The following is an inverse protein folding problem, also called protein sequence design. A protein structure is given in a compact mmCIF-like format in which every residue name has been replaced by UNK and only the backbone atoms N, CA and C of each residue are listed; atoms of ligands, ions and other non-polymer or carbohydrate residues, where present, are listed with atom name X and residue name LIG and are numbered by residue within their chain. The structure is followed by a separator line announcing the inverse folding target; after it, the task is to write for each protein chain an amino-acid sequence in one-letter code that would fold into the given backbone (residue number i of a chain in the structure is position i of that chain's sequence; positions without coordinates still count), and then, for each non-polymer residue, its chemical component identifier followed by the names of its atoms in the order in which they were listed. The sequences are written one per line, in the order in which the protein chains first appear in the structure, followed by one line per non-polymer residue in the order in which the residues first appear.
data_IF_700035097769
#
_entry.id   IF_700035097769
#
_cell.length_a   1.000
_cell.length_b   1.000
_cell.length_c   1.000
_cell.angle_alpha   90.00
_cell.angle_beta   90.00
_cell.angle_gamma   90.00
#
_symmetry.space_group_name_H-M   'P 1'
#
loop_
_entity.id
_entity.type
_entity.pdbx_description
1 polymer ?
2 polymer ?
3 water ?
#
loop_
_entity_poly.entity_id
_entity_poly.type
_entity_poly.pdbx_seq_one_letter_code
_entity_poly.pdbx_strand_id
2 'polyribonucleotide' 'CCCC' ?
#
# COMPACT_ATOMS: atom_id res chain seq x y z
N UNK A 3 -5.32 -2.48 7.81
CA UNK A 3 -5.47 -1.07 7.43
C UNK A 3 -4.75 -0.17 8.42
N UNK A 4 -4.39 -0.74 9.57
CA UNK A 4 -3.66 0.02 10.59
C UNK A 4 -2.17 0.08 10.32
N UNK A 5 -1.79 -0.12 9.05
CA UNK A 5 -0.41 -0.11 8.61
C UNK A 5 -0.01 1.20 7.93
N UNK A 6 -0.99 2.05 7.61
CA UNK A 6 -0.78 3.24 6.79
C UNK A 6 -0.60 4.46 7.68
N UNK A 7 0.40 5.27 7.37
CA UNK A 7 0.73 6.42 8.19
C UNK A 7 0.36 7.69 7.46
N UNK A 8 -0.11 8.66 8.23
CA UNK A 8 -0.21 10.04 7.79
C UNK A 8 0.90 10.82 8.48
N UNK A 9 1.65 11.58 7.70
CA UNK A 9 2.69 12.47 8.21
C UNK A 9 2.22 13.89 7.96
N UNK A 10 2.13 14.69 9.03
CA UNK A 10 1.62 16.04 8.95
C UNK A 10 2.62 17.10 9.39
N UNK A 11 2.15 18.35 9.31
CA UNK A 11 2.93 19.52 9.69
C UNK A 11 4.25 19.61 8.92
N UNK A 12 4.21 19.28 7.63
CA UNK A 12 5.38 19.34 6.77
C UNK A 12 5.45 20.71 6.10
N UNK A 13 6.66 21.25 5.97
CA UNK A 13 6.80 22.46 5.18
C UNK A 13 6.68 22.12 3.69
N UNK A 14 6.43 23.16 2.91
CA UNK A 14 6.16 23.01 1.49
C UNK A 14 7.32 22.38 0.73
N UNK A 15 8.56 22.53 1.21
CA UNK A 15 9.71 21.96 0.56
C UNK A 15 10.15 20.62 1.16
N UNK A 16 9.29 19.95 1.92
CA UNK A 16 9.61 18.60 2.38
C UNK A 16 9.65 17.66 1.18
N UNK A 17 10.70 16.87 1.07
CA UNK A 17 10.84 15.90 -0.01
C UNK A 17 10.80 14.48 0.53
N UNK A 18 10.42 13.49 -0.31
CA UNK A 18 10.54 12.08 0.09
C UNK A 18 11.83 11.73 0.79
N UNK A 19 12.95 12.24 0.28
CA UNK A 19 14.25 11.89 0.87
C UNK A 19 14.34 12.35 2.32
N UNK A 20 13.74 13.51 2.65
CA UNK A 20 13.69 13.95 4.05
C UNK A 20 13.03 12.89 4.93
N UNK A 21 11.88 12.36 4.47
CA UNK A 21 11.11 11.42 5.27
C UNK A 21 11.79 10.06 5.33
N UNK A 22 12.39 9.64 4.22
CA UNK A 22 13.21 8.42 4.18
C UNK A 22 14.27 8.42 5.27
N UNK A 23 15.03 9.52 5.38
CA UNK A 23 16.09 9.61 6.38
C UNK A 23 15.52 9.58 7.78
N UNK A 24 14.42 10.28 8.00
CA UNK A 24 13.78 10.29 9.31
C UNK A 24 13.38 8.88 9.72
N UNK A 25 12.79 8.11 8.79
CA UNK A 25 12.42 6.75 9.14
C UNK A 25 13.63 5.85 9.28
N UNK A 26 14.63 6.04 8.41
CA UNK A 26 15.89 5.28 8.52
C UNK A 26 16.60 5.59 9.85
N UNK A 27 16.69 6.87 10.22
CA UNK A 27 17.26 7.24 11.52
C UNK A 27 16.55 6.52 12.66
N UNK A 28 15.22 6.47 12.62
CA UNK A 28 14.48 5.79 13.66
C UNK A 28 14.41 4.28 13.43
N UNK A 29 15.03 3.77 12.36
CA UNK A 29 15.08 2.34 12.06
C UNK A 29 13.69 1.75 11.85
N UNK A 30 12.81 2.49 11.19
CA UNK A 30 11.46 2.03 10.89
C UNK A 30 11.40 1.64 9.41
N UNK A 31 11.10 0.37 9.10
CA UNK A 31 10.93 0.00 7.68
C UNK A 31 9.61 0.51 7.12
N UNK A 32 9.61 0.81 5.84
CA UNK A 32 8.37 1.13 5.16
C UNK A 32 8.22 0.12 4.02
N UNK A 33 6.98 -0.17 3.68
CA UNK A 33 6.69 -1.18 2.67
C UNK A 33 6.27 -0.56 1.35
N UNK A 34 6.29 0.77 1.25
CA UNK A 34 6.00 1.46 0.03
C UNK A 34 6.67 2.82 0.01
N UNK A 35 6.43 3.60 -1.03
CA UNK A 35 7.08 4.91 -1.14
C UNK A 35 6.38 5.97 -0.30
N UNK A 36 7.13 7.02 0.03
CA UNK A 36 6.53 8.19 0.65
C UNK A 36 5.78 8.97 -0.42
N UNK A 37 4.47 9.10 -0.27
CA UNK A 37 3.69 9.96 -1.16
C UNK A 37 3.56 11.32 -0.46
N UNK A 38 4.18 12.34 -1.05
CA UNK A 38 4.26 13.66 -0.44
C UNK A 38 3.31 14.60 -1.17
N UNK A 39 2.43 15.26 -0.41
CA UNK A 39 1.58 16.30 -0.95
C UNK A 39 2.12 17.63 -0.46
N UNK A 40 1.25 18.57 -0.14
CA UNK A 40 1.64 19.93 0.25
C UNK A 40 1.27 20.12 1.72
N UNK A 41 2.27 20.02 2.59
CA UNK A 41 2.06 20.06 4.02
C UNK A 41 1.90 18.71 4.71
N UNK A 42 1.80 17.62 3.95
CA UNK A 42 1.54 16.32 4.56
C UNK A 42 1.95 15.23 3.57
N UNK A 43 1.98 13.99 4.07
CA UNK A 43 2.41 12.87 3.25
C UNK A 43 1.81 11.59 3.80
N UNK A 44 1.98 10.50 3.03
CA UNK A 44 1.57 9.16 3.40
C UNK A 44 2.70 8.18 3.14
N UNK A 45 2.83 7.20 4.03
CA UNK A 45 3.68 6.04 3.81
C UNK A 45 3.04 4.86 4.53
N UNK A 46 3.31 3.66 4.04
CA UNK A 46 2.84 2.42 4.64
C UNK A 46 3.99 1.70 5.32
N UNK A 47 3.69 1.05 6.43
CA UNK A 47 4.64 0.24 7.13
C UNK A 47 4.29 -1.24 6.96
N UNK A 48 5.24 -2.15 7.16
CA UNK A 48 4.95 -3.55 6.82
C UNK A 48 3.87 -4.18 7.68
N UNK A 49 3.64 -3.67 8.90
CA UNK A 49 2.51 -4.10 9.70
C UNK A 49 2.16 -2.99 10.69
N UNK A 50 1.15 -3.25 11.52
CA UNK A 50 0.65 -2.24 12.46
C UNK A 50 1.58 -2.04 13.65
N UNK A 51 2.43 -3.02 13.95
CA UNK A 51 3.41 -2.84 15.02
C UNK A 51 4.49 -1.84 14.60
N UNK A 52 4.97 -1.96 13.36
CA UNK A 52 5.95 -0.98 12.87
C UNK A 52 5.34 0.41 12.76
N UNK A 53 4.10 0.49 12.28
CA UNK A 53 3.47 1.80 12.11
C UNK A 53 3.24 2.45 13.47
N UNK A 54 2.82 1.68 14.48
CA UNK A 54 2.69 2.22 15.82
C UNK A 54 4.05 2.65 16.36
N UNK A 55 5.09 1.86 16.08
CA UNK A 55 6.42 2.25 16.50
C UNK A 55 6.83 3.57 15.84
N UNK A 56 6.49 3.77 14.57
CA UNK A 56 6.77 5.05 13.93
C UNK A 56 6.06 6.20 14.64
N UNK A 57 4.77 6.02 14.94
CA UNK A 57 4.00 7.06 15.61
C UNK A 57 4.63 7.41 16.93
N UNK A 58 4.91 6.38 17.75
CA UNK A 58 5.48 6.60 19.08
C UNK A 58 6.86 7.23 18.99
N UNK A 59 7.65 6.83 18.01
CA UNK A 59 9.02 7.35 17.91
C UNK A 59 9.08 8.75 17.31
N UNK A 60 8.13 9.13 16.46
CA UNK A 60 8.33 10.31 15.64
C UNK A 60 7.35 11.44 15.92
N UNK A 61 6.08 11.14 16.15
CA UNK A 61 5.07 12.20 16.18
C UNK A 61 5.36 13.17 17.32
N UNK A 62 5.56 14.43 16.95
CA UNK A 62 5.86 15.47 17.91
C UNK A 62 7.28 15.49 18.42
N UNK A 63 8.13 14.54 18.02
CA UNK A 63 9.47 14.50 18.58
C UNK A 63 10.57 14.85 17.59
N UNK A 64 10.34 14.63 16.31
CA UNK A 64 11.34 14.90 15.27
C UNK A 64 10.92 16.16 14.54
N UNK A 65 11.85 17.08 14.37
CA UNK A 65 11.61 18.29 13.61
C UNK A 65 12.21 18.15 12.23
N UNK A 66 11.51 18.68 11.25
CA UNK A 66 12.00 18.79 9.89
C UNK A 66 11.73 20.23 9.47
N UNK A 67 12.77 20.94 9.04
CA UNK A 67 12.65 22.34 8.62
C UNK A 67 12.01 23.16 9.74
N UNK A 68 12.50 22.94 10.95
CA UNK A 68 12.07 23.66 12.11
C UNK A 68 10.70 23.32 12.67
N UNK A 69 9.98 22.36 12.07
CA UNK A 69 8.62 22.04 12.46
C UNK A 69 8.54 20.62 13.00
N UNK A 70 8.08 20.40 14.25
CA UNK A 70 7.76 19.05 14.72
C UNK A 70 6.80 18.30 13.79
N UNK A 71 7.25 17.16 13.24
CA UNK A 71 6.38 16.39 12.35
C UNK A 71 5.28 15.72 13.16
N UNK A 72 4.12 15.53 12.53
CA UNK A 72 3.07 14.68 13.05
C UNK A 72 3.13 13.37 12.29
N UNK A 73 3.06 12.25 13.02
CA UNK A 73 2.92 10.93 12.42
C UNK A 73 1.74 10.26 13.12
N UNK A 74 0.71 9.93 12.35
CA UNK A 74 -0.57 9.44 12.87
C UNK A 74 -1.02 8.29 11.99
N UNK A 75 -1.90 7.44 12.52
CA UNK A 75 -2.61 6.51 11.64
C UNK A 75 -3.32 7.31 10.58
N UNK A 76 -3.21 6.88 9.32
CA UNK A 76 -3.97 7.51 8.24
C UNK A 76 -5.43 7.06 8.33
N UNK A 77 -6.34 8.00 8.52
CA UNK A 77 -7.74 7.63 8.59
C UNK A 77 -8.54 8.54 7.65
N UNK A 78 -9.15 7.98 6.60
CA UNK A 78 -10.04 8.79 5.76
C UNK A 78 -11.21 9.31 6.59
N UNK A 79 -11.69 10.48 6.21
CA UNK A 79 -12.69 11.17 7.02
C UNK A 79 -13.91 10.30 7.24
N UNK A 80 -14.33 9.56 6.22
CA UNK A 80 -15.49 8.69 6.35
C UNK A 80 -15.29 7.54 7.32
N UNK A 81 -14.06 7.27 7.76
CA UNK A 81 -13.79 6.20 8.70
C UNK A 81 -13.45 6.71 10.08
N UNK A 82 -13.65 8.00 10.31
CA UNK A 82 -13.49 8.58 11.65
C UNK A 82 -14.87 8.55 12.30
N UNK A 83 -15.18 7.45 12.97
CA UNK A 83 -16.53 7.30 13.49
C UNK A 83 -16.49 7.05 14.99
N UNK A 84 -16.34 5.79 15.42
CA UNK A 84 -16.41 5.47 16.85
C UNK A 84 -15.09 5.08 17.48
N UNK A 85 -14.07 4.76 16.69
CA UNK A 85 -12.87 4.10 17.19
C UNK A 85 -11.73 5.10 17.36
N UNK A 86 -11.05 5.02 18.49
CA UNK A 86 -9.91 5.86 18.82
C UNK A 86 -8.77 5.00 19.34
N UNK A 87 -7.57 5.54 19.24
CA UNK A 87 -6.41 5.00 19.91
C UNK A 87 -5.91 6.02 20.91
N UNK A 88 -5.51 5.55 22.08
CA UNK A 88 -4.97 6.38 23.13
C UNK A 88 -3.54 5.95 23.38
N UNK A 89 -2.62 6.90 23.30
CA UNK A 89 -1.21 6.67 23.49
C UNK A 89 -0.72 7.50 24.67
N UNK A 90 0.49 7.18 25.13
CA UNK A 90 1.16 7.86 26.23
C UNK A 90 0.42 7.65 27.56
N UNK A 91 -0.26 6.52 27.70
CA UNK A 91 -0.92 6.18 28.97
C UNK A 91 0.17 5.85 30.00
N UNK A 92 0.11 6.42 31.20
CA UNK A 92 1.16 6.16 32.21
C UNK A 92 1.38 4.68 32.40
N UNK A 93 2.62 4.26 32.64
CA UNK A 93 2.97 2.84 32.49
C UNK A 93 2.11 1.87 33.28
N UNK A 94 1.87 2.15 34.56
CA UNK A 94 1.16 1.19 35.41
C UNK A 94 -0.21 1.70 35.83
N UNK A 95 -0.82 2.53 34.99
CA UNK A 95 -2.11 3.09 35.29
C UNK A 95 -3.13 1.99 35.54
N UNK A 96 -3.81 2.06 36.68
CA UNK A 96 -4.94 1.18 36.94
C UNK A 96 -6.01 1.36 35.89
N UNK A 97 -6.50 0.24 35.34
CA UNK A 97 -7.55 0.33 34.33
C UNK A 97 -8.81 0.94 34.90
N UNK A 98 -9.03 0.82 36.22
CA UNK A 98 -10.16 1.50 36.85
C UNK A 98 -10.10 3.00 36.62
N UNK A 99 -8.90 3.58 36.63
CA UNK A 99 -8.76 5.01 36.41
C UNK A 99 -9.10 5.37 34.98
N UNK A 100 -8.49 4.66 34.01
CA UNK A 100 -8.78 4.91 32.61
C UNK A 100 -10.27 4.77 32.31
N UNK A 101 -10.90 3.70 32.81
CA UNK A 101 -12.34 3.54 32.63
C UNK A 101 -13.10 4.75 33.15
N UNK A 102 -12.69 5.29 34.31
CA UNK A 102 -13.43 6.41 34.90
C UNK A 102 -13.36 7.64 34.02
N UNK A 103 -12.32 7.73 33.21
CA UNK A 103 -12.18 8.84 32.27
C UNK A 103 -12.97 8.56 31.00
N UNK A 104 -12.88 7.31 30.50
CA UNK A 104 -13.52 6.97 29.24
C UNK A 104 -15.03 7.12 29.33
N UNK A 105 -15.62 6.64 30.43
CA UNK A 105 -17.08 6.57 30.51
C UNK A 105 -17.74 7.92 30.70
N UNK A 106 -16.94 8.96 31.01
CA UNK A 106 -17.52 10.30 31.07
C UNK A 106 -17.99 10.80 29.71
N UNK A 107 -17.61 10.13 28.62
CA UNK A 107 -17.97 10.58 27.28
C UNK A 107 -18.83 9.60 26.51
N UNK A 108 -19.13 8.42 27.06
CA UNK A 108 -20.07 7.54 26.43
C UNK A 108 -19.95 6.14 26.99
N UNK A 109 -20.61 5.22 26.33
CA UNK A 109 -20.49 3.81 26.65
C UNK A 109 -19.36 3.22 25.83
N UNK A 110 -18.40 2.63 26.50
CA UNK A 110 -17.27 2.01 25.83
C UNK A 110 -17.77 0.69 25.27
N UNK A 111 -17.96 0.64 23.95
CA UNK A 111 -18.38 -0.59 23.28
C UNK A 111 -17.26 -1.61 23.28
N UNK A 112 -16.02 -1.13 23.15
CA UNK A 112 -14.87 -2.02 23.03
C UNK A 112 -13.65 -1.28 23.55
N UNK A 113 -12.76 -2.01 24.22
CA UNK A 113 -11.50 -1.44 24.67
C UNK A 113 -10.48 -2.56 24.74
N UNK A 114 -9.35 -2.36 24.08
CA UNK A 114 -8.33 -3.39 23.93
C UNK A 114 -6.96 -2.77 24.14
N UNK A 115 -6.17 -3.34 25.04
CA UNK A 115 -4.78 -2.92 25.17
C UNK A 115 -3.97 -3.39 23.95
N UNK A 116 -3.12 -2.50 23.43
CA UNK A 116 -2.24 -2.83 22.31
C UNK A 116 -0.83 -3.05 22.83
N UNK A 117 -0.27 -4.20 22.50
CA UNK A 117 1.09 -4.53 22.94
C UNK A 117 2.10 -3.52 22.38
N UNK A 118 3.13 -3.25 23.18
CA UNK A 118 4.11 -2.22 22.87
C UNK A 118 5.28 -2.37 23.83
N UNK A 119 6.48 -2.06 23.35
CA UNK A 119 7.67 -2.12 24.20
C UNK A 119 8.05 -0.76 24.77
N UNK A 120 7.30 0.29 24.43
CA UNK A 120 7.55 1.60 25.02
C UNK A 120 7.17 1.60 26.51
N UNK A 121 7.68 2.62 27.21
CA UNK A 121 7.39 2.75 28.64
C UNK A 121 5.90 2.87 28.91
N UNK A 122 5.14 3.40 27.97
CA UNK A 122 3.76 3.81 28.18
C UNK A 122 2.82 2.84 27.46
N UNK A 123 1.56 2.88 27.84
CA UNK A 123 0.58 1.94 27.27
C UNK A 123 -0.23 2.59 26.15
N UNK A 124 -0.89 1.73 25.37
CA UNK A 124 -1.72 2.11 24.23
C UNK A 124 -2.96 1.25 24.28
N UNK A 125 -4.12 1.86 24.04
CA UNK A 125 -5.37 1.12 23.99
C UNK A 125 -6.21 1.66 22.85
N UNK A 126 -6.93 0.75 22.20
CA UNK A 126 -7.95 1.10 21.22
C UNK A 126 -9.30 1.11 21.91
N UNK A 127 -10.12 2.10 21.58
CA UNK A 127 -11.43 2.27 22.20
C UNK A 127 -12.46 2.45 21.12
N UNK A 128 -13.51 1.63 21.17
CA UNK A 128 -14.72 1.85 20.39
C UNK A 128 -15.78 2.39 21.34
N UNK A 129 -16.19 3.62 21.11
CA UNK A 129 -17.36 4.18 21.75
C UNK A 129 -18.63 3.71 21.04
N UNK A 130 -19.76 3.86 21.74
CA UNK A 130 -21.02 3.38 21.21
C UNK A 130 -21.51 4.20 20.02
N UNK A 131 -21.07 5.45 19.89
CA UNK A 131 -21.53 6.26 18.77
C UNK A 131 -20.43 7.21 18.30
N UNK A 132 -20.67 7.78 17.12
CA UNK A 132 -19.80 8.80 16.56
C UNK A 132 -19.65 9.99 17.51
N UNK A 133 -20.77 10.51 18.01
CA UNK A 133 -20.70 11.70 18.84
C UNK A 133 -19.91 11.45 20.12
N UNK A 134 -19.98 10.24 20.68
CA UNK A 134 -19.23 9.96 21.90
C UNK A 134 -17.73 9.99 21.64
N UNK A 135 -17.27 9.27 20.61
CA UNK A 135 -15.85 9.26 20.28
C UNK A 135 -15.35 10.67 20.02
N UNK A 136 -16.17 11.49 19.34
CA UNK A 136 -15.72 12.84 19.03
C UNK A 136 -15.52 13.67 20.29
N UNK A 137 -16.46 13.57 21.24
CA UNK A 137 -16.31 14.30 22.49
C UNK A 137 -15.11 13.77 23.28
N UNK A 138 -14.96 12.45 23.34
CA UNK A 138 -13.83 11.84 24.03
C UNK A 138 -12.51 12.30 23.43
N UNK A 139 -12.43 12.39 22.11
CA UNK A 139 -11.20 12.85 21.46
C UNK A 139 -10.91 14.30 21.82
N UNK A 140 -11.93 15.17 21.75
CA UNK A 140 -11.75 16.55 22.14
C UNK A 140 -11.31 16.70 23.60
N UNK A 141 -11.83 15.86 24.50
CA UNK A 141 -11.55 16.03 25.93
C UNK A 141 -10.32 15.26 26.43
N UNK A 142 -9.98 14.14 25.78
CA UNK A 142 -8.86 13.33 26.23
C UNK A 142 -7.56 13.65 25.50
N UNK A 143 -7.61 14.06 24.24
CA UNK A 143 -6.39 14.39 23.52
C UNK A 143 -5.73 15.61 24.15
N UNK A 144 -4.53 15.41 24.69
CA UNK A 144 -3.85 16.45 25.42
C UNK A 144 -4.07 16.46 26.92
N UNK A 145 -4.96 15.60 27.43
CA UNK A 145 -5.24 15.59 28.86
C UNK A 145 -4.02 15.11 29.65
N UNK A 146 -3.68 15.86 30.69
CA UNK A 146 -2.47 15.59 31.45
C UNK A 146 -2.81 14.68 32.62
N UNK A 147 -2.11 13.56 32.71
CA UNK A 147 -2.39 12.52 33.70
C UNK A 147 -1.05 12.05 34.24
N UNK A 148 -0.75 12.41 35.50
CA UNK A 148 0.47 12.00 36.19
C UNK A 148 1.72 12.37 35.40
N UNK A 149 1.77 13.64 34.94
CA UNK A 149 2.88 14.16 34.14
C UNK A 149 3.06 13.42 32.81
N UNK A 150 2.04 12.71 32.36
CA UNK A 150 1.97 12.21 31.00
C UNK A 150 0.83 12.93 30.27
N UNK A 151 1.03 13.21 28.99
CA UNK A 151 0.02 13.89 28.19
C UNK A 151 -0.59 12.87 27.24
N UNK A 152 -1.84 12.49 27.49
CA UNK A 152 -2.52 11.53 26.63
C UNK A 152 -2.55 12.03 25.20
N UNK A 153 -2.28 11.12 24.27
CA UNK A 153 -2.40 11.38 22.84
C UNK A 153 -3.54 10.53 22.32
N UNK A 154 -4.58 11.18 21.80
CA UNK A 154 -5.78 10.49 21.35
C UNK A 154 -6.05 10.89 19.90
N UNK A 155 -6.26 9.88 19.05
CA UNK A 155 -6.46 10.10 17.63
C UNK A 155 -7.43 9.05 17.11
N UNK A 156 -8.01 9.33 15.95
CA UNK A 156 -8.90 8.36 15.29
C UNK A 156 -8.12 7.18 14.74
N UNK A 157 -8.78 6.03 14.73
CA UNK A 157 -8.33 4.89 13.94
C UNK A 157 -9.47 4.49 13.02
N UNK A 158 -9.19 3.73 11.94
CA UNK A 158 -10.25 3.42 10.97
C UNK A 158 -11.42 2.67 11.60
N UNK A 159 -12.60 3.23 11.46
CA UNK A 159 -13.82 2.51 11.78
C UNK A 159 -14.31 1.83 10.51
N UNK A 160 -14.27 0.49 10.49
CA UNK A 160 -14.69 -0.36 9.36
C UNK A 160 -14.15 0.13 8.02
N UNK B 3 9.30 -12.15 -26.11
CA UNK B 3 8.44 -11.06 -26.54
C UNK B 3 7.29 -10.84 -25.56
N UNK B 4 6.69 -9.65 -25.66
CA UNK B 4 5.66 -9.24 -24.72
C UNK B 4 4.25 -9.58 -25.16
N UNK B 5 4.09 -10.66 -25.94
CA UNK B 5 2.78 -11.21 -26.21
C UNK B 5 2.61 -12.60 -25.63
N UNK B 6 3.60 -13.08 -24.89
CA UNK B 6 3.54 -14.37 -24.23
C UNK B 6 3.00 -14.21 -22.82
N UNK B 7 2.01 -15.02 -22.47
CA UNK B 7 1.33 -14.92 -21.20
C UNK B 7 1.68 -16.10 -20.31
N UNK B 8 1.76 -15.83 -19.02
CA UNK B 8 1.76 -16.84 -17.98
C UNK B 8 0.39 -16.80 -17.30
N UNK B 9 -0.21 -17.97 -17.13
CA UNK B 9 -1.50 -18.11 -16.48
C UNK B 9 -1.30 -18.96 -15.23
N UNK B 10 -1.54 -18.38 -14.05
CA UNK B 10 -1.31 -19.06 -12.79
C UNK B 10 -2.57 -19.26 -11.97
N UNK B 11 -2.36 -19.93 -10.82
CA UNK B 11 -3.44 -20.29 -9.90
C UNK B 11 -4.54 -21.10 -10.59
N UNK B 12 -4.13 -22.01 -11.46
CA UNK B 12 -5.04 -22.97 -12.09
C UNK B 12 -5.25 -24.17 -11.19
N UNK B 13 -6.46 -24.72 -11.25
CA UNK B 13 -6.70 -26.00 -10.61
C UNK B 13 -6.01 -27.11 -11.40
N UNK B 14 -5.79 -28.24 -10.72
CA UNK B 14 -5.13 -29.36 -11.36
C UNK B 14 -6.01 -30.04 -12.40
N UNK B 15 -7.30 -29.68 -12.45
CA UNK B 15 -8.24 -30.22 -13.41
C UNK B 15 -8.29 -29.41 -14.70
N UNK B 16 -7.72 -28.20 -14.71
CA UNK B 16 -7.89 -27.28 -15.82
C UNK B 16 -7.37 -27.89 -17.12
N UNK B 17 -8.18 -27.80 -18.15
CA UNK B 17 -7.86 -28.24 -19.50
C UNK B 17 -7.73 -27.04 -20.42
N UNK B 18 -7.11 -27.21 -21.59
CA UNK B 18 -7.06 -26.09 -22.55
C UNK B 18 -8.44 -25.55 -22.90
N UNK B 19 -9.45 -26.42 -22.99
CA UNK B 19 -10.79 -25.95 -23.35
C UNK B 19 -11.32 -24.96 -22.34
N UNK B 20 -10.97 -25.15 -21.06
CA UNK B 20 -11.33 -24.16 -20.06
C UNK B 20 -10.78 -22.80 -20.41
N UNK B 21 -9.53 -22.74 -20.83
CA UNK B 21 -8.91 -21.46 -21.11
C UNK B 21 -9.37 -20.88 -22.45
N UNK B 22 -9.59 -21.73 -23.46
CA UNK B 22 -10.17 -21.26 -24.72
C UNK B 22 -11.48 -20.52 -24.46
N UNK B 23 -12.41 -21.12 -23.71
CA UNK B 23 -13.70 -20.47 -23.50
C UNK B 23 -13.55 -19.18 -22.71
N UNK B 24 -12.58 -19.13 -21.79
CA UNK B 24 -12.32 -17.91 -21.04
C UNK B 24 -11.86 -16.78 -21.96
N UNK B 25 -10.83 -17.04 -22.79
CA UNK B 25 -10.38 -15.99 -23.71
C UNK B 25 -11.46 -15.66 -24.72
N UNK B 26 -12.19 -16.67 -25.19
CA UNK B 26 -13.26 -16.44 -26.16
C UNK B 26 -14.31 -15.49 -25.60
N UNK B 27 -14.76 -15.73 -24.36
CA UNK B 27 -15.77 -14.86 -23.77
C UNK B 27 -15.25 -13.45 -23.61
N UNK B 28 -14.01 -13.31 -23.16
CA UNK B 28 -13.39 -12.00 -23.01
C UNK B 28 -12.99 -11.38 -24.34
N UNK B 29 -13.23 -12.08 -25.45
CA UNK B 29 -12.97 -11.55 -26.79
C UNK B 29 -11.48 -11.22 -26.98
N UNK B 30 -10.63 -12.11 -26.50
CA UNK B 30 -9.18 -12.00 -26.64
C UNK B 30 -8.72 -13.13 -27.55
N UNK B 31 -8.12 -12.83 -28.71
CA UNK B 31 -7.56 -13.89 -29.55
C UNK B 31 -6.25 -14.42 -28.99
N UNK B 32 -5.93 -15.65 -29.39
CA UNK B 32 -4.59 -16.19 -29.13
C UNK B 32 -3.95 -16.60 -30.46
N UNK B 33 -2.63 -16.50 -30.52
CA UNK B 33 -1.88 -16.85 -31.72
C UNK B 33 -1.35 -18.28 -31.70
N UNK B 34 -1.56 -19.02 -30.61
CA UNK B 34 -1.21 -20.42 -30.56
C UNK B 34 -1.98 -21.19 -29.50
N UNK B 35 -1.59 -22.42 -29.25
CA UNK B 35 -2.34 -23.25 -28.30
C UNK B 35 -1.96 -22.93 -26.85
N UNK B 36 -2.90 -23.25 -25.95
CA UNK B 36 -2.63 -23.23 -24.53
C UNK B 36 -1.80 -24.46 -24.16
N UNK B 37 -0.73 -24.24 -23.38
CA UNK B 37 0.12 -25.31 -22.89
C UNK B 37 -0.09 -25.41 -21.39
N UNK B 38 -0.87 -26.40 -20.95
CA UNK B 38 -1.25 -26.53 -19.55
C UNK B 38 -0.23 -27.41 -18.83
N UNK B 39 0.41 -26.85 -17.81
CA UNK B 39 1.32 -27.58 -16.94
C UNK B 39 0.55 -27.98 -15.68
N UNK B 40 1.06 -27.76 -14.47
CA UNK B 40 0.43 -28.20 -13.22
C UNK B 40 0.17 -26.98 -12.35
N UNK B 41 -1.03 -26.43 -12.47
CA UNK B 41 -1.40 -25.23 -11.76
C UNK B 41 -1.10 -23.95 -12.48
N UNK B 42 -0.61 -24.02 -13.71
CA UNK B 42 -0.28 -22.85 -14.52
C UNK B 42 -0.24 -23.26 -15.98
N UNK B 43 -0.24 -22.25 -16.86
CA UNK B 43 -0.31 -22.47 -18.30
C UNK B 43 0.40 -21.34 -19.03
N UNK B 44 0.78 -21.61 -20.29
CA UNK B 44 1.34 -20.59 -21.17
C UNK B 44 0.48 -20.48 -22.43
N UNK B 45 0.45 -19.28 -23.00
CA UNK B 45 -0.25 -19.03 -24.27
C UNK B 45 0.30 -17.74 -24.84
N UNK B 46 0.21 -17.61 -26.17
CA UNK B 46 0.61 -16.41 -26.88
C UNK B 46 -0.59 -15.69 -27.48
N UNK B 47 -0.58 -14.39 -27.35
CA UNK B 47 -1.49 -13.45 -27.98
C UNK B 47 -0.86 -12.90 -29.26
N UNK B 48 -1.66 -12.42 -30.20
CA UNK B 48 -1.10 -12.00 -31.50
C UNK B 48 -0.09 -10.86 -31.41
N UNK B 49 -0.18 -10.00 -30.39
CA UNK B 49 0.75 -8.89 -30.24
C UNK B 49 0.77 -8.47 -28.77
N UNK B 50 1.59 -7.45 -28.47
CA UNK B 50 1.71 -6.96 -27.10
C UNK B 50 0.39 -6.41 -26.57
N UNK B 51 -0.38 -5.75 -27.42
CA UNK B 51 -1.55 -5.06 -26.90
C UNK B 51 -2.66 -6.06 -26.53
N UNK B 52 -2.80 -7.14 -27.30
CA UNK B 52 -3.73 -8.18 -26.88
C UNK B 52 -3.26 -8.84 -25.58
N UNK B 53 -1.95 -9.06 -25.43
CA UNK B 53 -1.42 -9.63 -24.20
C UNK B 53 -1.74 -8.75 -22.99
N UNK B 54 -1.57 -7.43 -23.13
CA UNK B 54 -1.91 -6.50 -22.05
C UNK B 54 -3.40 -6.55 -21.75
N UNK B 55 -4.23 -6.54 -22.78
CA UNK B 55 -5.67 -6.62 -22.56
C UNK B 55 -6.05 -7.89 -21.81
N UNK B 56 -5.41 -9.00 -22.14
CA UNK B 56 -5.64 -10.24 -21.41
C UNK B 56 -5.37 -10.04 -19.92
N UNK B 57 -4.22 -9.43 -19.60
CA UNK B 57 -3.85 -9.23 -18.21
C UNK B 57 -4.91 -8.37 -17.51
N UNK B 58 -5.34 -7.28 -18.14
CA UNK B 58 -6.24 -6.37 -17.45
C UNK B 58 -7.67 -6.93 -17.38
N UNK B 59 -8.11 -7.62 -18.44
CA UNK B 59 -9.46 -8.15 -18.44
C UNK B 59 -9.57 -9.39 -17.57
N UNK B 60 -8.53 -10.22 -17.51
CA UNK B 60 -8.67 -11.55 -16.94
C UNK B 60 -8.09 -11.70 -15.53
N UNK B 61 -6.90 -11.13 -15.27
CA UNK B 61 -6.16 -11.47 -14.06
C UNK B 61 -6.92 -11.08 -12.78
N UNK B 62 -7.14 -12.07 -11.92
CA UNK B 62 -7.91 -11.87 -10.69
C UNK B 62 -9.39 -11.61 -10.87
N UNK B 63 -9.90 -11.59 -12.11
CA UNK B 63 -11.29 -11.27 -12.36
C UNK B 63 -12.12 -12.46 -12.81
N UNK B 64 -11.49 -13.56 -13.18
CA UNK B 64 -12.15 -14.74 -13.71
C UNK B 64 -11.77 -15.92 -12.84
N UNK B 65 -12.76 -16.70 -12.44
CA UNK B 65 -12.49 -17.91 -11.67
C UNK B 65 -12.68 -19.11 -12.57
N UNK B 66 -11.82 -20.11 -12.36
CA UNK B 66 -11.93 -21.38 -13.05
C UNK B 66 -11.90 -22.47 -11.99
N UNK B 67 -12.95 -23.30 -11.95
CA UNK B 67 -13.06 -24.37 -10.97
C UNK B 67 -12.96 -23.85 -9.53
N UNK B 68 -13.35 -22.60 -9.32
CA UNK B 68 -13.42 -22.02 -8.00
C UNK B 68 -12.23 -21.17 -7.59
N UNK B 69 -11.17 -21.15 -8.40
CA UNK B 69 -10.04 -20.30 -8.06
C UNK B 69 -9.93 -19.19 -9.07
N UNK B 70 -9.60 -17.97 -8.66
CA UNK B 70 -9.40 -16.91 -9.65
C UNK B 70 -8.09 -17.14 -10.37
N UNK B 71 -8.14 -17.07 -11.69
CA UNK B 71 -6.92 -17.23 -12.47
C UNK B 71 -6.07 -15.97 -12.35
N UNK B 72 -4.77 -16.12 -12.58
CA UNK B 72 -3.84 -15.01 -12.65
C UNK B 72 -3.27 -14.97 -14.06
N UNK B 73 -3.12 -13.78 -14.62
CA UNK B 73 -2.57 -13.62 -15.95
C UNK B 73 -1.51 -12.53 -15.90
N UNK B 74 -0.34 -12.82 -16.48
CA UNK B 74 0.76 -11.89 -16.43
C UNK B 74 1.66 -12.14 -17.63
N UNK B 75 2.47 -11.15 -17.95
CA UNK B 75 3.54 -11.35 -18.92
C UNK B 75 4.41 -12.53 -18.50
N UNK B 76 4.68 -13.42 -19.45
CA UNK B 76 5.64 -14.49 -19.19
C UNK B 76 7.05 -13.94 -19.31
N UNK B 77 7.78 -13.95 -18.21
CA UNK B 77 9.15 -13.43 -18.19
C UNK B 77 10.03 -14.47 -17.52
N UNK B 78 10.93 -15.13 -18.24
CA UNK B 78 11.87 -16.03 -17.55
C UNK B 78 12.64 -15.26 -16.50
N UNK B 79 13.07 -15.98 -15.47
CA UNK B 79 13.73 -15.33 -14.33
C UNK B 79 14.97 -14.56 -14.78
N UNK B 80 15.78 -15.15 -15.67
CA UNK B 80 17.00 -14.49 -16.13
C UNK B 80 16.71 -13.21 -16.90
N UNK B 81 15.48 -13.01 -17.37
CA UNK B 81 15.10 -11.81 -18.09
C UNK B 81 14.38 -10.79 -17.22
N UNK B 82 14.25 -11.05 -15.93
CA UNK B 82 13.68 -10.10 -14.97
C UNK B 82 14.85 -9.28 -14.43
N UNK B 83 15.07 -8.09 -15.00
CA UNK B 83 16.25 -7.32 -14.66
C UNK B 83 15.87 -5.88 -14.37
N UNK B 84 15.96 -4.99 -15.37
CA UNK B 84 15.75 -3.56 -15.15
C UNK B 84 14.33 -3.06 -15.46
N UNK B 85 13.52 -3.84 -16.16
CA UNK B 85 12.32 -3.31 -16.79
C UNK B 85 11.06 -3.75 -16.06
N UNK B 86 10.18 -2.79 -15.78
CA UNK B 86 8.90 -3.05 -15.13
C UNK B 86 7.77 -2.46 -15.96
N UNK B 87 6.59 -3.06 -15.83
CA UNK B 87 5.35 -2.45 -16.30
C UNK B 87 4.49 -2.10 -15.09
N UNK B 88 3.93 -0.89 -15.10
CA UNK B 88 3.08 -0.39 -14.03
C UNK B 88 1.69 -0.19 -14.61
N UNK B 89 0.70 -0.82 -14.00
CA UNK B 89 -0.68 -0.77 -14.47
C UNK B 89 -1.57 -0.18 -13.39
N UNK B 90 -2.78 0.19 -13.80
CA UNK B 90 -3.79 0.72 -12.90
C UNK B 90 -3.36 2.05 -12.29
N UNK B 91 -2.63 2.85 -13.06
CA UNK B 91 -2.29 4.21 -12.65
C UNK B 91 -3.56 5.07 -12.75
N UNK B 92 -3.91 5.85 -11.72
CA UNK B 92 -5.08 6.74 -11.80
C UNK B 92 -5.03 7.62 -13.03
N UNK B 93 -6.17 7.78 -13.72
CA UNK B 93 -6.17 8.42 -15.05
C UNK B 93 -5.50 9.79 -15.14
N UNK B 94 -5.67 10.66 -14.15
CA UNK B 94 -5.23 12.03 -14.29
C UNK B 94 -3.96 12.33 -13.52
N UNK B 95 -3.27 11.30 -13.04
CA UNK B 95 -2.08 11.51 -12.22
C UNK B 95 -1.08 12.40 -12.93
N UNK B 96 -0.67 13.47 -12.27
CA UNK B 96 0.49 14.24 -12.73
C UNK B 96 1.70 13.32 -12.80
N UNK B 97 2.38 13.34 -13.94
CA UNK B 97 3.55 12.49 -14.11
C UNK B 97 4.60 12.77 -13.05
N UNK B 98 4.66 14.00 -12.57
CA UNK B 98 5.60 14.34 -11.50
C UNK B 98 5.29 13.60 -10.20
N UNK B 99 4.02 13.23 -9.97
CA UNK B 99 3.70 12.44 -8.79
C UNK B 99 4.25 11.04 -8.94
N UNK B 100 3.97 10.41 -10.08
CA UNK B 100 4.53 9.09 -10.35
C UNK B 100 6.05 9.11 -10.31
N UNK B 101 6.67 10.12 -10.93
CA UNK B 101 8.13 10.20 -10.92
C UNK B 101 8.68 10.30 -9.50
N UNK B 102 8.05 11.10 -8.63
CA UNK B 102 8.55 11.21 -7.27
C UNK B 102 8.52 9.86 -6.57
N UNK B 103 7.63 8.96 -6.98
CA UNK B 103 7.66 7.61 -6.43
C UNK B 103 8.78 6.79 -7.06
N UNK B 104 8.88 6.84 -8.39
CA UNK B 104 9.84 6.00 -9.09
C UNK B 104 11.27 6.27 -8.64
N UNK B 105 11.62 7.53 -8.38
CA UNK B 105 13.02 7.85 -8.14
C UNK B 105 13.46 7.47 -6.74
N UNK B 106 12.51 7.15 -5.85
CA UNK B 106 12.88 6.67 -4.53
C UNK B 106 13.64 5.35 -4.61
N UNK B 107 13.61 4.67 -5.74
CA UNK B 107 14.17 3.33 -5.83
C UNK B 107 15.34 3.22 -6.80
N UNK B 108 15.65 4.26 -7.56
CA UNK B 108 16.82 4.26 -8.40
C UNK B 108 16.69 5.28 -9.51
N UNK B 109 17.56 5.15 -10.50
CA UNK B 109 17.57 6.07 -11.64
C UNK B 109 16.69 5.49 -12.73
N UNK B 110 15.76 6.29 -13.24
CA UNK B 110 14.87 5.86 -14.31
C UNK B 110 15.58 6.17 -15.62
N UNK B 111 16.12 5.15 -16.28
CA UNK B 111 16.74 5.39 -17.59
C UNK B 111 15.68 5.73 -18.65
N UNK B 112 14.51 5.10 -18.58
CA UNK B 112 13.45 5.47 -19.50
C UNK B 112 12.09 5.12 -18.91
N UNK B 113 11.09 5.82 -19.43
CA UNK B 113 9.70 5.66 -19.06
C UNK B 113 8.87 5.87 -20.32
N UNK B 114 7.98 4.94 -20.61
CA UNK B 114 7.19 4.99 -21.84
C UNK B 114 5.74 4.71 -21.50
N UNK B 115 4.85 5.56 -21.99
CA UNK B 115 3.44 5.28 -21.83
C UNK B 115 2.99 4.23 -22.82
N UNK B 116 2.13 3.34 -22.38
CA UNK B 116 1.63 2.25 -23.22
C UNK B 116 0.19 2.54 -23.55
N UNK B 117 -0.16 2.40 -24.82
CA UNK B 117 -1.55 2.55 -25.20
C UNK B 117 -2.39 1.50 -24.50
N UNK B 118 -3.58 1.90 -24.10
CA UNK B 118 -4.50 0.97 -23.44
C UNK B 118 -5.90 1.53 -23.61
N UNK B 119 -6.87 0.61 -23.76
CA UNK B 119 -8.27 0.98 -23.79
C UNK B 119 -8.83 1.23 -22.41
N UNK B 120 -8.06 0.92 -21.38
CA UNK B 120 -8.43 1.17 -19.99
C UNK B 120 -8.46 2.67 -19.70
N UNK B 121 -9.25 3.05 -18.70
CA UNK B 121 -9.19 4.43 -18.24
C UNK B 121 -7.94 4.70 -17.41
N UNK B 122 -7.36 3.66 -16.81
CA UNK B 122 -6.11 3.81 -16.11
C UNK B 122 -4.95 3.81 -17.10
N UNK B 123 -3.83 4.36 -16.65
CA UNK B 123 -2.64 4.43 -17.47
C UNK B 123 -1.75 3.21 -17.24
N UNK B 124 -0.82 3.01 -18.18
CA UNK B 124 0.18 1.95 -18.09
C UNK B 124 1.50 2.51 -18.60
N UNK B 125 2.57 2.32 -17.83
CA UNK B 125 3.90 2.72 -18.29
C UNK B 125 4.87 1.55 -18.15
N UNK B 126 5.83 1.52 -19.07
CA UNK B 126 6.98 0.63 -19.01
C UNK B 126 8.17 1.44 -18.52
N UNK B 127 8.80 1.01 -17.43
CA UNK B 127 9.91 1.74 -16.81
C UNK B 127 11.16 0.88 -16.86
N UNK B 128 12.28 1.51 -17.22
CA UNK B 128 13.59 0.86 -17.17
C UNK B 128 14.43 1.59 -16.12
N UNK B 129 14.78 0.89 -15.03
CA UNK B 129 15.74 1.38 -14.07
C UNK B 129 17.17 1.10 -14.53
N UNK B 130 18.12 1.75 -13.88
CA UNK B 130 19.53 1.59 -14.24
C UNK B 130 19.99 0.15 -14.00
N UNK B 131 19.52 -0.49 -12.94
CA UNK B 131 20.09 -1.77 -12.54
C UNK B 131 18.98 -2.68 -12.01
N UNK B 132 19.35 -3.95 -11.86
CA UNK B 132 18.41 -4.99 -11.47
C UNK B 132 17.93 -4.81 -10.04
N UNK B 133 18.83 -4.42 -9.12
CA UNK B 133 18.43 -4.23 -7.73
C UNK B 133 17.44 -3.08 -7.56
N UNK B 134 17.57 -2.03 -8.37
CA UNK B 134 16.63 -0.91 -8.29
C UNK B 134 15.23 -1.34 -8.74
N UNK B 135 15.16 -2.05 -9.86
CA UNK B 135 13.86 -2.55 -10.33
C UNK B 135 13.25 -3.53 -9.34
N UNK B 136 14.07 -4.40 -8.77
CA UNK B 136 13.56 -5.38 -7.82
C UNK B 136 13.01 -4.69 -6.58
N UNK B 137 13.69 -3.63 -6.14
CA UNK B 137 13.20 -2.84 -5.02
C UNK B 137 11.93 -2.08 -5.40
N UNK B 138 11.91 -1.48 -6.59
CA UNK B 138 10.74 -0.73 -7.03
C UNK B 138 9.51 -1.64 -7.13
N UNK B 139 9.69 -2.84 -7.69
CA UNK B 139 8.59 -3.78 -7.80
C UNK B 139 8.04 -4.16 -6.43
N UNK B 140 8.93 -4.45 -5.48
CA UNK B 140 8.48 -4.89 -4.16
C UNK B 140 7.72 -3.77 -3.46
N UNK B 141 8.15 -2.53 -3.64
CA UNK B 141 7.59 -1.39 -2.93
C UNK B 141 6.40 -0.76 -3.64
N UNK B 142 6.30 -0.90 -4.97
CA UNK B 142 5.23 -0.26 -5.71
C UNK B 142 4.06 -1.20 -6.02
N UNK B 143 4.30 -2.50 -6.08
CA UNK B 143 3.20 -3.43 -6.31
C UNK B 143 2.24 -3.42 -5.11
N UNK B 144 0.97 -3.16 -5.36
CA UNK B 144 0.00 -3.01 -4.31
C UNK B 144 -0.06 -1.63 -3.68
N UNK B 145 0.77 -0.69 -4.14
CA UNK B 145 0.76 0.63 -3.53
C UNK B 145 -0.50 1.38 -3.94
N UNK B 146 -1.15 2.01 -2.97
CA UNK B 146 -2.45 2.63 -3.20
C UNK B 146 -2.26 4.12 -3.37
N UNK B 147 -2.75 4.64 -4.49
CA UNK B 147 -2.57 6.03 -4.89
C UNK B 147 -3.93 6.52 -5.39
N UNK B 148 -4.49 7.53 -4.73
CA UNK B 148 -5.76 8.12 -5.14
C UNK B 148 -6.81 7.06 -5.42
N UNK B 149 -6.92 6.10 -4.49
CA UNK B 149 -7.90 5.02 -4.50
C UNK B 149 -7.63 3.94 -5.56
N UNK B 150 -6.50 3.97 -6.25
CA UNK B 150 -6.11 2.92 -7.17
C UNK B 150 -4.93 2.13 -6.62
N UNK B 151 -4.96 0.83 -6.82
CA UNK B 151 -3.91 -0.07 -6.38
C UNK B 151 -2.99 -0.33 -7.58
N UNK B 152 -1.77 0.20 -7.49
CA UNK B 152 -0.82 0.01 -8.57
C UNK B 152 -0.49 -1.46 -8.72
N UNK B 153 -0.32 -1.89 -9.97
CA UNK B 153 0.08 -3.25 -10.30
C UNK B 153 1.39 -3.17 -11.06
N UNK B 154 2.44 -3.77 -10.50
CA UNK B 154 3.78 -3.69 -11.04
C UNK B 154 4.32 -5.10 -11.21
N UNK B 155 4.76 -5.40 -12.44
CA UNK B 155 5.31 -6.71 -12.79
C UNK B 155 6.50 -6.50 -13.72
N UNK B 156 7.34 -7.53 -13.81
CA UNK B 156 8.47 -7.47 -14.73
C UNK B 156 8.01 -7.56 -16.18
N UNK B 157 8.83 -7.04 -17.07
CA UNK B 157 8.73 -7.35 -18.49
C UNK B 157 10.12 -7.78 -18.93
N UNK B 158 10.23 -8.49 -20.06
CA UNK B 158 11.54 -9.05 -20.43
C UNK B 158 12.57 -7.95 -20.61
N UNK B 159 13.71 -8.11 -19.95
CA UNK B 159 14.87 -7.29 -20.18
C UNK B 159 15.87 -8.18 -20.92
N UNK B 160 15.58 -8.42 -22.19
CA UNK B 160 16.33 -9.41 -22.96
C UNK B 160 17.75 -8.95 -23.23
N UNK B 161 17.94 -7.65 -23.46
CA UNK B 161 19.26 -7.14 -23.82
C UNK B 161 20.23 -7.27 -22.65
N UNK B 162 19.83 -6.84 -21.45
CA UNK B 162 20.68 -6.94 -20.27
C UNK B 162 20.83 -8.38 -19.81
#
# INVERSE_FOLDING_TARGET
GGSMNKLYIGNLSENAAPSDLESIFKDAKIPVSGPFLVKTGYAFVDCPDESWALKAIEALSGKIELHGKPIEVEHSVPKRQRIRKLQIRNIPPHLQWEVLDSLLVQYGVVESCEQVNTDSETAVVNVTYSSKDQARQALDKLNGFQLENFTLKVAYIPDEMAAQHHHHHH
GGSMNKLYIGNLSENAAPSDLESIFKDAKIPVSGPFLVKTGYAFVDCPDESWALKAIEALSGKIELHGKPIEVEHSVPKRQRIRKLQIRNIPPHLQWEVLDSLLVQYGVVESCEQVNTDSETAVVNVTYSSKDQARQALDKLNGFQLENFTLKVAYIPDEMAAQHHHHHH
#
